data_IF_737845445647
#
_entry.id   IF_737845445647
#
_cell.length_a   1.000
_cell.length_b   1.000
_cell.length_c   1.000
_cell.angle_alpha   90.00
_cell.angle_beta   90.00
_cell.angle_gamma   90.00
#
_symmetry.space_group_name_H-M   'P 1'
#
loop_
_entity.id
_entity.type
_entity.pdbx_description
1 polymer ?
#
# COMPACT_ATOMS: atom_id res chain seq x y z
N UNK A 1 -13.11 -23.84 1.22
CA UNK A 1 -12.01 -22.34 0.94
C UNK A 1 -13.01 -21.44 1.69
N UNK A 2 -11.86 -20.79 2.02
CA UNK A 2 -12.29 -19.33 3.12
C UNK A 2 -12.96 -18.72 2.08
N UNK A 3 -14.08 -18.02 2.27
CA UNK A 3 -15.06 -16.77 1.67
C UNK A 3 -13.62 -15.67 1.87
N UNK A 4 -13.39 -15.38 0.60
CA UNK A 4 -12.69 -13.98 0.66
C UNK A 4 -13.70 -13.41 0.64
N UNK A 5 -13.90 -12.99 1.57
CA UNK A 5 -14.97 -11.26 1.96
C UNK A 5 -13.89 -10.09 1.53
N UNK A 6 -14.25 -10.36 -0.23
CA UNK A 6 -14.18 -9.66 -1.07
C UNK A 6 -15.01 -7.95 -0.70
N UNK A 7 -14.05 -6.93 0.23
CA UNK A 7 -14.51 -6.11 1.22
C UNK A 7 -13.62 -5.05 0.76
N UNK A 8 -14.31 -4.07 -0.15
CA UNK A 8 -13.09 -2.41 0.06
C UNK A 8 -13.21 -2.02 -1.21
N UNK A 9 -12.34 -2.00 -2.09
CA UNK A 9 -11.85 -1.12 -3.53
C UNK A 9 -12.61 -2.12 -4.63
N UNK A 10 -12.65 -3.45 -4.88
CA UNK A 10 -13.11 -4.31 -6.13
C UNK A 10 -14.26 -3.86 -6.29
N UNK A 11 -15.06 -4.34 -5.33
CA UNK A 11 -16.85 -4.46 -5.07
C UNK A 11 -17.08 -2.51 -5.28
N UNK A 12 -16.55 -1.65 -4.80
CA UNK A 12 -16.85 -0.22 -5.20
C UNK A 12 -17.06 0.11 -6.40
N UNK A 13 -15.72 -0.18 -6.96
CA UNK A 13 -15.42 -0.03 -8.58
C UNK A 13 -16.70 -1.12 -9.61
N UNK A 14 -16.88 -1.92 -9.26
CA UNK A 14 -17.68 -3.12 -9.92
C UNK A 14 -19.29 -2.31 -9.86
N UNK A 15 -19.31 -1.68 -8.50
CA UNK A 15 -21.10 -1.19 -8.37
C UNK A 15 -21.12 -0.12 -8.93
N UNK A 16 -19.58 1.13 -9.26
CA UNK A 16 -19.40 2.02 -9.72
C UNK A 16 -19.51 1.91 -11.29
N UNK A 17 -19.21 1.04 -12.00
CA UNK A 17 -19.30 0.79 -13.02
C UNK A 17 -20.94 0.35 -13.67
N UNK A 18 -21.67 -0.52 -12.42
CA UNK A 18 -22.85 -1.70 -12.85
C UNK A 18 -23.85 0.04 -12.82
N UNK A 19 -23.53 0.77 -11.76
CA UNK A 19 -24.28 1.80 -11.12
C UNK A 19 -24.27 2.84 -12.76
N UNK A 20 -23.45 3.93 -13.35
CA UNK A 20 -23.04 3.83 -14.85
C UNK A 20 -23.93 3.39 -15.85
N UNK A 21 -23.86 2.15 -15.66
CA UNK A 21 -24.72 1.56 -16.96
C UNK A 21 -25.79 1.28 -16.62
N UNK A 22 -26.49 1.21 -15.62
CA UNK A 22 -28.01 1.51 -15.38
C UNK A 22 -28.44 2.95 -15.80
N UNK A 23 -27.71 3.98 -15.28
CA UNK A 23 -28.34 5.44 -15.34
C UNK A 23 -27.90 5.83 -16.70
N UNK A 24 -26.97 5.40 -17.62
CA UNK A 24 -27.22 5.96 -18.99
C UNK A 24 -28.46 5.22 -19.55
N UNK A 25 -28.85 4.17 -18.84
CA UNK A 25 -29.86 3.83 -19.78
C UNK A 25 -31.25 4.52 -19.86
N UNK A 26 -31.11 5.55 -18.58
CA UNK A 26 -32.45 6.36 -18.20
C UNK A 26 -32.23 7.89 -19.63
N UNK A 27 -31.25 7.69 -19.98
CA UNK A 27 -30.91 8.80 -20.90
C UNK A 27 -31.37 10.68 -20.60
N UNK A 28 -32.02 10.99 -21.39
CA UNK A 28 -32.29 12.38 -21.26
C UNK A 28 -33.09 12.51 -19.46
N UNK A 29 -34.02 11.51 -19.14
CA UNK A 29 -34.54 11.96 -17.63
C UNK A 29 -33.89 11.59 -16.43
N UNK A 30 -32.25 11.00 -16.61
CA UNK A 30 -31.29 11.25 -15.95
C UNK A 30 -30.29 12.51 -15.97
N UNK A 31 -31.16 13.25 -15.24
CA UNK A 31 -30.39 14.78 -15.35
C UNK A 31 -30.26 15.47 -14.12
N UNK A 32 -29.22 15.04 -13.44
CA UNK A 32 -29.00 16.27 -11.92
C UNK A 32 -28.51 17.53 -11.91
N UNK A 33 -28.58 18.39 -11.24
CA UNK A 33 -28.13 19.92 -11.27
C UNK A 33 -26.71 19.36 -10.49
N UNK A 34 -26.33 18.41 -9.68
CA UNK A 34 -24.96 18.40 -8.95
C UNK A 34 -24.21 18.46 -9.71
N UNK A 35 -22.89 18.44 -10.21
CA UNK A 35 -22.23 18.24 -10.99
C UNK A 35 -21.45 17.18 -10.64
N UNK A 36 -21.20 16.58 -9.34
CA UNK A 36 -20.31 15.17 -9.18
C UNK A 36 -20.90 14.44 -9.86
N UNK A 37 -22.28 13.80 -9.98
CA UNK A 37 -23.28 12.77 -10.01
C UNK A 37 -23.64 12.75 -11.33
N UNK A 38 -23.27 13.88 -12.50
CA UNK A 38 -23.33 13.59 -13.76
C UNK A 38 -22.77 12.76 -14.57
N UNK A 39 -23.09 12.14 -15.53
CA UNK A 39 -22.77 10.45 -16.31
C UNK A 39 -21.17 10.46 -16.39
N UNK A 40 -21.08 11.72 -17.09
CA UNK A 40 -19.73 12.76 -17.30
C UNK A 40 -18.55 12.64 -16.30
N UNK A 41 -18.96 12.86 -15.21
CA UNK A 41 -18.20 13.22 -13.81
C UNK A 41 -17.76 11.86 -13.26
N UNK A 42 -19.29 10.72 -13.05
CA UNK A 42 -18.65 9.71 -12.80
C UNK A 42 -17.87 8.73 -13.08
N UNK A 43 -17.87 8.16 -15.08
CA UNK A 43 -17.10 8.43 -15.79
C UNK A 43 -15.61 8.96 -15.33
N UNK A 44 -15.62 9.95 -15.55
CA UNK A 44 -14.29 10.55 -14.94
C UNK A 44 -13.79 10.13 -13.75
N UNK A 45 -14.36 9.87 -12.72
CA UNK A 45 -14.03 9.36 -11.06
C UNK A 45 -13.69 8.24 -11.11
N UNK A 46 -14.57 7.14 -12.04
CA UNK A 46 -14.24 6.56 -12.10
C UNK A 46 -12.71 5.60 -12.88
N UNK A 47 -11.99 6.37 -14.13
CA UNK A 47 -11.27 6.03 -14.42
C UNK A 47 -9.86 6.72 -13.83
N UNK A 48 -10.03 7.60 -13.02
CA UNK A 48 -8.99 8.36 -11.89
C UNK A 48 -9.07 7.16 -10.49
N UNK A 49 -10.22 6.62 -9.83
CA UNK A 49 -10.05 5.76 -9.39
C UNK A 49 -9.23 4.25 -10.18
N UNK A 50 -9.36 3.57 -10.97
CA UNK A 50 -8.86 2.97 -11.59
C UNK A 50 -7.39 3.23 -11.52
N UNK A 51 -6.67 4.36 -12.09
CA UNK A 51 -5.61 4.44 -11.96
C UNK A 51 -4.90 4.59 -10.80
N UNK A 52 -6.10 5.40 -9.74
CA UNK A 52 -4.91 5.54 -8.25
C UNK A 52 -4.66 4.07 -7.62
N UNK A 53 -5.48 2.97 -8.14
CA UNK A 53 -4.98 1.28 -7.85
C UNK A 53 -4.08 0.89 -8.48
N UNK A 54 -3.67 1.24 -10.00
CA UNK A 54 -2.29 1.05 -10.53
C UNK A 54 -0.91 1.31 -9.82
N UNK A 55 -1.24 3.15 -9.58
CA UNK A 55 -0.45 3.64 -8.82
C UNK A 55 0.16 3.49 -7.46
N UNK A 56 -1.07 2.51 -6.62
CA UNK A 56 -0.39 1.65 -5.32
C UNK A 56 0.18 0.53 -5.41
N UNK A 57 0.00 -0.31 -7.02
CA UNK A 57 0.13 -1.34 -6.98
C UNK A 57 1.84 -1.21 -7.92
N UNK A 58 2.45 -0.44 -8.69
CA UNK A 58 3.33 0.35 -8.71
C UNK A 58 4.05 0.90 -7.92
N UNK A 59 3.33 1.62 -6.90
CA UNK A 59 4.84 1.82 -5.68
C UNK A 59 4.88 0.59 -5.22
N UNK A 60 3.67 -0.28 -4.54
CA UNK A 60 4.39 -1.20 -3.59
C UNK A 60 5.20 -2.14 -4.50
N UNK A 61 5.20 -2.20 -5.49
CA UNK A 61 6.92 -3.12 -6.64
C UNK A 61 7.78 -2.08 -6.84
N UNK A 62 7.81 -0.86 -6.27
CA UNK A 62 9.16 0.39 -6.14
C UNK A 62 9.74 -0.19 -4.96
N UNK A 63 8.95 -0.36 -3.36
CA UNK A 63 9.16 -0.22 -2.14
C UNK A 63 10.02 -1.63 -2.31
N UNK A 64 8.90 -2.65 -3.02
CA UNK A 64 9.33 -4.14 -2.53
C UNK A 64 11.12 -4.51 -3.16
N UNK A 65 11.20 -3.94 -4.80
CA UNK A 65 12.48 -3.60 -5.15
C UNK A 65 13.68 -3.17 -4.88
N UNK A 66 13.20 -1.87 -3.94
CA UNK A 66 14.26 -1.05 -3.30
C UNK A 66 14.74 -1.97 -1.68
N UNK A 67 13.71 -2.42 -0.95
CA UNK A 67 13.88 -3.43 0.21
C UNK A 67 15.18 -4.33 -0.36
N UNK A 68 14.36 -5.31 -1.30
CA UNK A 68 15.53 -6.28 -1.79
C UNK A 68 16.83 -5.74 -2.32
N UNK A 69 17.46 -4.57 -2.57
CA UNK A 69 18.35 -3.86 -3.05
C UNK A 69 18.99 -3.99 -2.06
N UNK A 70 18.63 -3.04 -0.78
CA UNK A 70 19.33 -3.09 0.32
C UNK A 70 19.59 -4.44 0.88
N UNK A 71 18.90 -5.51 1.02
CA UNK A 71 18.63 -6.94 1.54
C UNK A 71 19.93 -7.48 1.37
N UNK A 72 20.25 -7.35 -0.56
CA UNK A 72 21.28 -7.88 -1.13
C UNK A 72 22.91 -7.64 -0.63
N UNK A 73 22.57 -6.11 -0.13
CA UNK A 73 23.78 -5.83 -0.02
C UNK A 73 24.80 -5.76 1.58
N UNK A 74 23.84 -6.62 2.29
CA UNK A 74 24.11 -7.29 3.38
C UNK A 74 24.74 -9.14 3.06
N UNK A 75 23.99 -9.09 2.12
CA UNK A 75 24.60 -10.83 2.35
C UNK A 75 26.09 -11.16 1.38
N UNK A 76 26.78 -10.04 1.43
CA UNK A 76 28.13 -10.52 0.89
C UNK A 76 28.77 -10.13 2.58
N UNK A 77 28.31 -9.77 3.38
CA UNK A 77 28.87 -9.64 4.75
C UNK A 77 28.91 -10.81 5.33
N UNK A 78 28.85 -11.74 5.53
CA UNK A 78 28.26 -13.16 5.62
C UNK A 78 29.72 -13.81 5.50
N UNK A 79 30.16 -13.88 4.48
CA UNK A 79 31.88 -14.15 3.73
C UNK A 79 32.50 -13.53 4.32
N UNK A 80 32.85 -12.00 4.26
CA UNK A 80 33.87 -11.45 5.16
C UNK A 80 33.85 -11.56 6.12
N UNK A 81 32.90 -11.94 7.41
CA UNK A 81 33.10 -12.25 8.44
C UNK A 81 33.36 -13.75 8.51
N UNK A 82 33.39 -14.66 8.11
CA UNK A 82 33.92 -15.71 8.32
C UNK A 82 35.57 -15.94 7.69
N UNK A 83 35.91 -15.19 6.29
CA UNK A 83 37.40 -14.58 6.14
C UNK A 83 38.09 -14.33 7.37
N UNK A 84 37.52 -13.15 7.95
CA UNK A 84 38.33 -12.67 9.02
C UNK A 84 38.17 -13.63 10.67
N UNK A 85 37.66 -14.28 11.08
CA UNK A 85 37.41 -15.20 11.40
C UNK A 85 38.60 -16.71 11.49
N UNK A 86 38.27 -16.57 10.58
CA UNK A 86 39.70 -17.94 10.12
C UNK A 86 41.04 -17.12 10.03
N UNK A 87 41.16 -15.70 9.59
CA UNK A 87 42.38 -14.99 9.62
C UNK A 87 43.00 -14.68 11.14
N UNK A 88 41.56 -15.02 11.82
CA UNK A 88 42.38 -14.40 13.64
C UNK A 88 42.46 -15.22 14.17
N UNK A 89 42.15 -16.58 14.08
CA UNK A 89 42.24 -18.11 14.32
C UNK A 89 43.65 -18.47 13.97
N UNK A 90 44.22 -17.94 12.79
CA UNK A 90 45.45 -18.77 12.19
C UNK A 90 46.88 -17.92 12.79
N UNK A 91 45.99 -16.34 13.31
CA UNK A 91 47.36 -15.51 14.74
C UNK A 91 47.91 -16.08 15.55
N UNK A 92 49.10 -15.85 16.13
CA UNK A 92 48.99 -16.59 17.86
C UNK A 92 49.06 -15.41 18.65
N UNK A 93 47.42 -15.51 18.60
CA UNK A 93 46.97 -14.28 19.94
C UNK A 93 46.13 -15.29 20.94
N UNK A 94 46.08 -14.56 21.76
CA UNK A 94 45.59 -15.73 23.24
C UNK A 94 43.86 -16.12 22.58
N UNK A 95 44.01 -17.51 23.59
CA UNK A 95 42.07 -18.09 22.87
C UNK A 95 41.49 -17.27 23.77
N UNK A 96 41.45 -16.16 24.70
CA UNK A 96 40.08 -15.19 25.07
C UNK A 96 40.15 -14.13 24.24
N UNK A 97 41.31 -13.70 23.12
CA UNK A 97 40.43 -12.74 22.43
C UNK A 97 40.05 -13.25 21.30
N UNK A 98 40.23 -14.95 20.62
CA UNK A 98 39.33 -15.21 19.22
C UNK A 98 38.19 -15.71 19.82
N UNK A 99 37.69 -16.06 21.34
CA UNK A 99 36.79 -15.80 21.68
C UNK A 99 35.62 -14.83 21.80
N UNK A 100 36.73 -13.21 22.28
CA UNK A 100 35.93 -12.12 22.37
C UNK A 100 35.71 -11.81 20.81
N UNK A 101 36.49 -12.09 19.76
CA UNK A 101 36.44 -12.11 18.09
C UNK A 101 34.97 -12.69 17.94
N UNK A 102 34.72 -13.91 18.09
CA UNK A 102 33.59 -14.75 17.68
C UNK A 102 32.56 -14.38 18.47
N UNK A 103 32.31 -13.88 19.84
CA UNK A 103 31.28 -13.27 19.97
C UNK A 103 30.60 -11.84 19.42
N UNK A 104 31.93 -11.41 18.79
CA UNK A 104 31.28 -9.98 17.90
C UNK A 104 30.79 -10.49 16.47
N UNK A 105 30.99 -11.28 16.08
CA UNK A 105 30.94 -12.19 15.06
C UNK A 105 29.38 -12.52 14.86
N UNK A 106 28.71 -13.82 16.17
CA UNK A 106 27.51 -13.99 16.37
C UNK A 106 26.51 -12.32 16.58
N UNK A 107 26.97 -11.56 16.91
CA UNK A 107 26.72 -10.27 16.74
C UNK A 107 26.25 -9.85 15.20
N UNK A 108 27.07 -9.85 14.16
CA UNK A 108 26.94 -9.40 13.23
C UNK A 108 25.80 -10.45 12.33
N UNK A 109 26.30 -11.70 12.92
CA UNK A 109 24.97 -12.87 12.50
C UNK A 109 23.48 -12.67 12.76
N UNK A 110 23.38 -12.21 13.44
CA UNK A 110 22.76 -12.28 14.71
C UNK A 110 22.12 -13.43 15.12
N UNK A 111 22.88 -14.20 15.02
CA UNK A 111 22.95 -15.71 15.71
C UNK A 111 23.58 -15.33 17.20
N UNK A 112 22.53 -15.18 18.60
CA UNK A 112 22.60 -15.18 19.58
C UNK A 112 22.40 -16.86 20.36
N UNK A 113 23.36 -17.07 20.92
CA UNK A 113 23.15 -17.75 22.19
C UNK A 113 22.12 -17.74 23.22
N UNK A 114 22.10 -16.34 23.98
CA UNK A 114 21.37 -15.83 25.13
C UNK A 114 20.66 -14.34 24.74
N UNK A 115 19.56 -13.82 25.31
CA UNK A 115 19.43 -12.21 25.14
C UNK A 115 19.89 -11.68 25.92
N UNK A 116 19.94 -10.54 25.89
CA UNK A 116 20.78 -9.43 27.10
C UNK A 116 20.77 -7.75 26.51
N UNK A 117 20.77 -6.92 27.30
CA UNK A 117 20.53 -5.23 26.85
C UNK A 117 21.47 -4.47 26.47
N UNK A 118 21.50 -3.37 25.76
CA UNK A 118 22.11 -2.74 24.77
C UNK A 118 22.66 -1.97 25.58
N UNK A 119 23.87 -1.32 24.71
CA UNK A 119 24.44 0.06 25.26
C UNK A 119 25.07 -0.03 23.86
N UNK A 120 24.82 1.20 23.53
CA UNK A 120 25.56 2.41 21.97
C UNK A 120 26.70 2.70 22.27
N UNK A 121 27.66 2.61 21.47
CA UNK A 121 28.88 3.84 21.42
C UNK A 121 29.26 3.64 19.60
N UNK A 122 29.36 4.76 19.59
CA UNK A 122 29.36 4.90 17.58
C UNK A 122 30.50 5.18 16.64
N UNK A 123 30.73 4.97 15.81
CA UNK A 123 30.94 5.44 14.28
C UNK A 123 32.34 4.45 13.81
N UNK A 124 32.42 3.48 12.40
CA UNK A 124 33.03 4.11 11.60
C UNK A 124 32.15 3.67 9.97
N UNK A 125 33.20 4.47 8.85
CA UNK A 125 32.52 5.48 7.64
C UNK A 125 32.40 4.02 6.84
N UNK A 126 30.99 3.48 6.35
CA UNK A 126 31.16 2.20 5.24
C UNK A 126 29.60 3.59 4.79
N UNK A 127 29.96 4.17 4.33
CA UNK A 127 28.74 5.65 4.40
C UNK A 127 28.49 6.06 2.90
N UNK A 128 28.73 5.61 2.09
CA UNK A 128 27.72 6.64 0.40
C UNK A 128 26.65 5.18 -0.03
N UNK A 129 27.42 4.01 -0.49
CA UNK A 129 26.30 3.16 -0.73
C UNK A 129 24.95 2.84 0.33
N UNK A 130 25.73 2.47 1.49
CA UNK A 130 24.69 2.28 2.58
C UNK A 130 23.35 3.25 2.36
N UNK A 131 24.16 4.09 2.59
CA UNK A 131 23.79 5.44 2.79
C UNK A 131 22.10 5.76 1.51
N UNK A 132 22.25 5.33 -0.04
CA UNK A 132 21.81 5.66 -1.03
C UNK A 132 20.80 4.73 -1.07
N UNK A 133 20.61 3.42 -0.70
CA UNK A 133 20.12 2.72 -0.79
C UNK A 133 18.85 2.57 0.74
N UNK A 134 19.23 2.96 1.76
CA UNK A 134 18.17 3.44 3.10
C UNK A 134 17.42 4.59 2.34
N UNK A 135 17.84 5.18 1.54
CA UNK A 135 17.31 6.80 1.58
C UNK A 135 16.35 6.32 0.43
N UNK A 136 16.45 5.36 -0.69
CA UNK A 136 15.62 4.64 -1.60
C UNK A 136 14.67 4.30 -1.17
N UNK A 137 14.82 3.33 -0.26
CA UNK A 137 13.74 2.78 0.90
C UNK A 137 12.67 4.04 1.54
N UNK A 138 13.03 4.68 2.12
CA UNK A 138 12.75 5.77 2.68
C UNK A 138 11.40 6.44 1.40
N UNK A 139 12.09 7.23 0.74
CA UNK A 139 11.90 7.61 -0.89
C UNK A 139 10.17 6.78 -1.12
N UNK A 140 10.76 5.33 -1.30
CA UNK A 140 9.23 4.68 -1.62
C UNK A 140 8.61 4.05 -1.14
N UNK A 141 8.32 4.44 0.37
CA UNK A 141 7.75 4.11 1.65
C UNK A 141 7.03 5.38 1.45
N UNK A 142 7.79 7.18 1.49
CA UNK A 142 6.54 8.41 1.64
C UNK A 142 5.48 7.85 0.35
N UNK A 143 6.60 7.44 -1.37
CA UNK A 143 5.41 7.74 -2.29
C UNK A 143 4.54 6.66 -2.31
N UNK A 144 4.71 5.44 -2.09
CA UNK A 144 3.60 4.32 -1.39
C UNK A 144 2.37 5.08 -0.11
N UNK A 145 2.68 5.00 0.25
CA UNK A 145 1.82 6.09 1.82
C UNK A 145 0.88 6.92 1.07
N UNK A 146 1.87 8.25 0.62
CA UNK A 146 1.08 9.30 -0.49
C UNK A 146 0.02 8.61 -1.46
N UNK A 147 0.48 7.51 -2.10
CA UNK A 147 -0.56 6.81 -3.08
C UNK A 147 -1.63 6.22 -2.11
N UNK A 148 -1.43 5.71 -1.09
CA UNK A 148 -2.22 4.97 -0.39
C UNK A 148 -3.50 5.86 -0.06
N UNK A 149 -3.14 7.43 1.00
CA UNK A 149 -4.01 8.46 0.94
C UNK A 149 -4.80 9.01 -0.87
N UNK A 150 -3.59 8.95 -1.28
CA UNK A 150 -4.69 9.82 -2.69
C UNK A 150 -5.86 8.72 -3.19
N UNK A 151 -5.54 7.77 -3.21
CA UNK A 151 -6.44 6.67 -3.29
C UNK A 151 -7.73 6.35 -2.29
N UNK A 152 -7.66 6.45 -1.04
CA UNK A 152 -8.34 6.77 -0.04
C UNK A 152 -9.47 7.74 -0.17
N UNK A 153 -8.70 8.95 -0.65
CA UNK A 153 -9.54 10.07 -0.95
C UNK A 153 -10.56 10.06 -1.77
N UNK A 154 -10.19 9.57 -3.20
CA UNK A 154 -10.94 9.44 -3.96
C UNK A 154 -12.32 8.26 -4.16
N UNK A 155 -11.61 7.19 -2.94
CA UNK A 155 -12.97 6.09 -2.45
C UNK A 155 -13.98 6.95 -1.63
N UNK A 156 -13.79 7.70 -0.74
CA UNK A 156 -14.16 8.10 0.86
C UNK A 156 -14.60 9.24 0.50
N UNK A 157 -13.66 10.13 0.23
CA UNK A 157 -13.70 11.60 0.35
C UNK A 157 -15.00 12.35 0.21
N UNK A 158 -15.83 12.79 0.93
CA UNK A 158 -17.05 13.77 1.04
C UNK A 158 -16.78 14.62 0.51
N UNK A 159 -17.75 15.21 -0.67
CA UNK A 159 -18.66 14.87 -1.57
C UNK A 159 -18.09 14.01 -2.50
N UNK A 160 -17.40 13.80 -3.03
CA UNK A 160 -16.42 13.54 -4.82
C UNK A 160 -16.13 12.27 -4.30
N UNK A 161 -15.77 11.66 -3.34
CA UNK A 161 -15.53 10.22 -3.36
C UNK A 161 -16.62 9.59 -3.94
N UNK A 162 -15.82 7.98 -4.42
CA UNK A 162 -16.68 7.40 -5.50
C UNK A 162 -18.01 6.78 -4.29
N UNK A 163 -17.83 6.29 -3.30
CA UNK A 163 -18.78 6.09 -2.55
C UNK A 163 -20.22 7.21 -2.01
N UNK A 164 -19.34 8.11 -1.73
CA UNK A 164 -20.22 9.17 -1.49
C UNK A 164 -21.43 10.01 -3.26
N UNK A 165 -20.06 9.44 -4.33
CA UNK A 165 -21.48 9.82 -5.31
C UNK A 165 -22.24 9.13 -6.05
N UNK A 166 -22.15 7.46 -5.73
CA UNK A 166 -22.65 6.22 -6.05
C UNK A 166 -23.97 6.30 -4.86
N UNK A 167 -23.79 6.76 -3.28
CA UNK A 167 -24.65 6.99 -2.73
C UNK A 167 -25.74 8.41 -3.00
N UNK A 168 -25.53 9.20 -3.67
CA UNK A 168 -26.03 10.72 -4.23
C UNK A 168 -26.71 10.65 -5.08
N UNK A 169 -26.10 9.38 -6.25
CA UNK A 169 -26.96 9.03 -7.64
C UNK A 169 -28.12 8.37 -7.17
N UNK A 170 -27.62 6.77 -6.25
CA UNK A 170 -29.49 6.51 -5.78
C UNK A 170 -30.16 7.38 -4.87
N UNK A 171 -30.11 8.30 -4.66
CA UNK A 171 -30.91 9.48 -3.92
C UNK A 171 -31.34 10.16 -4.10
N UNK A 172 -30.66 10.86 -5.72
CA UNK A 172 -31.32 11.41 -6.83
C UNK A 172 -32.25 11.05 -7.38
N UNK A 173 -32.18 9.66 -7.54
CA UNK A 173 -32.98 8.13 -8.90
C UNK A 173 -34.12 8.26 -7.82
N UNK A 174 -34.30 8.21 -6.75
CA UNK A 174 -35.42 8.11 -6.00
C UNK A 174 -36.37 8.95 -5.74
N UNK A 175 -35.68 10.27 -5.82
CA UNK A 175 -36.14 11.33 -5.63
C UNK A 175 -36.97 11.96 -7.22
N UNK A 176 -36.10 11.52 -8.12
CA UNK A 176 -36.89 12.41 -9.51
C UNK A 176 -37.71 10.94 -9.83
N UNK A 177 -37.10 9.68 -9.60
CA UNK A 177 -38.35 8.53 -10.29
C UNK A 177 -39.68 8.06 -9.08
N UNK A 178 -39.35 8.75 -7.82
CA UNK A 178 -40.10 8.30 -6.95
C UNK A 178 -39.29 6.41 -6.69
N UNK A 179 -39.77 6.33 -5.12
CA UNK A 179 -39.29 5.15 -4.20
C UNK A 179 -39.80 3.88 -5.00
N UNK A 180 -41.00 3.69 -5.72
CA UNK A 180 -41.67 2.76 -5.57
C UNK A 180 -41.51 2.18 -7.59
N UNK A 181 -40.75 3.35 -8.01
CA UNK A 181 -40.26 3.28 -9.59
C UNK A 181 -39.44 1.67 -9.91
N UNK A 182 -39.53 1.34 -11.44
CA UNK A 182 -38.28 0.70 -11.64
C UNK A 182 -37.34 1.30 -11.60
N UNK A 183 -37.11 1.91 -12.08
CA UNK A 183 -35.44 2.77 -12.05
C UNK A 183 -34.83 3.08 -10.92
N UNK A 184 -35.58 3.23 -9.81
CA UNK A 184 -35.19 3.08 -8.22
C UNK A 184 -34.71 2.00 -7.82
N UNK A 185 -35.27 0.47 -8.33
CA UNK A 185 -35.20 -0.81 -8.02
C UNK A 185 -33.68 -1.03 -8.60
N UNK A 186 -33.69 -0.79 -9.73
CA UNK A 186 -33.06 -1.15 -10.41
C UNK A 186 -31.07 -1.02 -9.70
N UNK A 187 -31.18 0.44 -9.10
CA UNK A 187 -29.86 1.27 -8.79
C UNK A 187 -29.55 1.23 -7.10
N UNK A 188 -31.03 0.83 -6.19
CA UNK A 188 -31.24 0.36 -4.93
C UNK A 188 -30.47 -0.42 -4.24
N UNK A 189 -30.32 -1.98 -5.02
CA UNK A 189 -29.41 -2.68 -4.23
C UNK A 189 -27.75 -3.30 -4.78
N UNK A 190 -27.44 -1.96 -5.72
CA UNK A 190 -25.85 -1.89 -5.88
C UNK A 190 -25.01 -1.70 -4.40
N UNK A 191 -24.27 -2.96 -4.07
CA UNK A 191 -23.72 -1.82 -2.85
C UNK A 191 -22.43 -1.32 -3.06
N UNK A 192 -22.42 -0.36 -1.98
CA UNK A 192 -21.35 0.75 -1.47
C UNK A 192 -20.81 0.22 -0.30
N UNK A 193 -19.93 0.19 -0.13
CA UNK A 193 -19.58 -0.23 1.17
C UNK A 193 -18.09 0.81 1.52
N UNK A 194 -18.48 1.26 3.07
CA UNK A 194 -17.65 2.58 3.02
C UNK A 194 -15.69 1.95 4.02
N UNK A 195 -15.11 2.76 3.92
CA UNK A 195 -14.34 2.40 5.04
C UNK A 195 -14.33 1.65 6.00
N UNK A 196 -14.15 0.76 6.47
CA UNK A 196 -13.52 -0.20 7.78
C UNK A 196 -12.83 1.15 8.32
N UNK A 197 -13.04 1.86 9.63
CA UNK A 197 -12.23 2.55 10.56
C UNK A 197 -11.51 1.23 10.50
N UNK A 198 -10.15 1.03 10.83
CA UNK A 198 -9.02 0.53 11.38
C UNK A 198 -8.91 0.66 13.12
#
# INVERSE_FOLDING_TARGET
MKKQNDSGYPVNVASQVKLIEIIATFGAAYNPVKSSIKLENLKALLDRVKLSLKEVDTSIDVLSKASKMREHVFDELGEYVTCIVGAVGSCDILPARVESFASLVRKFRAQRATPSNIRDSPDAPAAEETKTNSTAVSKAEAEFSSALIARDKLFYAPPDGLVPCGKAVKSYVKSAFKASSPEFKLVSGIPFTNEKKK
#
